data_IF_519431088815
#
_entry.id   IF_519431088815
#
_cell.length_a   1.000
_cell.length_b   1.000
_cell.length_c   1.000
_cell.angle_alpha   90.00
_cell.angle_beta   90.00
_cell.angle_gamma   90.00
#
_symmetry.space_group_name_H-M   'P 1'
#
loop_
_entity.id
_entity.type
_entity.pdbx_description
1 polymer ?
#
# COMPACT_ATOMS: atom_id res chain seq x y z
N UNK A 1 -6.54 15.17 0.26
CA UNK A 1 -7.39 14.27 -0.38
C UNK A 1 -6.74 12.97 0.14
N UNK A 2 -7.73 12.18 0.96
CA UNK A 2 -7.40 10.95 1.85
C UNK A 2 -8.36 9.99 1.12
N UNK A 3 -7.45 8.52 0.79
CA UNK A 3 -7.82 7.58 -0.52
C UNK A 3 -8.56 6.67 0.76
N UNK A 4 -9.98 6.47 0.95
CA UNK A 4 -10.82 5.89 2.02
C UNK A 4 -11.76 4.52 0.79
N UNK A 5 -11.41 3.48 1.38
CA UNK A 5 -12.14 2.42 0.56
C UNK A 5 -12.94 1.94 1.62
N UNK A 6 -14.31 1.63 1.29
CA UNK A 6 -15.22 1.19 2.25
C UNK A 6 -16.18 -0.39 1.42
N UNK A 7 -16.16 -1.31 2.55
CA UNK A 7 -16.56 -2.59 2.83
C UNK A 7 -17.80 -2.59 3.42
N UNK A 8 -18.81 -3.21 2.84
CA UNK A 8 -20.31 -3.63 3.70
C UNK A 8 -20.06 -4.66 4.09
N UNK A 9 -19.66 -4.56 5.74
CA UNK A 9 -19.78 -5.68 6.83
C UNK A 9 -18.65 -7.25 6.72
N UNK A 10 -18.39 -7.63 7.62
CA UNK A 10 -17.88 -6.26 8.82
C UNK A 10 -17.28 -5.37 8.67
N UNK A 11 -17.39 -4.86 9.00
CA UNK A 11 -17.26 -2.83 8.86
C UNK A 11 -15.65 -2.85 9.00
N UNK A 12 -14.51 -2.93 7.69
CA UNK A 12 -13.36 -2.66 8.35
C UNK A 12 -12.79 -1.05 7.53
N UNK A 13 -12.43 -0.29 8.17
CA UNK A 13 -12.49 1.13 7.33
C UNK A 13 -10.81 1.11 6.89
N UNK A 14 -10.13 0.70 5.55
CA UNK A 14 -8.73 1.29 5.34
C UNK A 14 -8.77 2.62 5.15
N UNK A 15 -7.85 3.68 5.62
CA UNK A 15 -7.51 4.68 5.98
C UNK A 15 -5.93 4.45 5.57
N UNK A 16 -5.82 4.53 4.00
CA UNK A 16 -5.03 4.50 3.49
C UNK A 16 -3.81 5.40 3.43
N UNK A 17 -3.92 6.99 3.38
CA UNK A 17 -3.62 7.84 2.97
C UNK A 17 -3.17 8.55 4.46
N UNK A 18 -3.74 8.70 5.21
CA UNK A 18 -3.61 9.25 6.54
C UNK A 18 -2.56 8.31 7.98
N UNK A 19 -2.80 7.21 7.45
CA UNK A 19 -1.68 5.94 8.90
C UNK A 19 -0.67 5.59 8.04
N UNK A 20 0.57 6.44 8.23
CA UNK A 20 1.87 6.38 7.80
C UNK A 20 2.53 5.10 7.84
N UNK A 21 2.49 4.63 9.49
CA UNK A 21 2.62 3.68 9.81
C UNK A 21 2.13 2.29 9.15
N UNK A 22 1.32 2.50 8.91
CA UNK A 22 0.19 1.48 7.79
C UNK A 22 0.73 0.96 6.63
N UNK A 23 1.18 1.86 5.89
CA UNK A 23 1.89 1.26 4.89
C UNK A 23 3.27 0.48 4.54
N UNK A 24 4.27 0.77 5.84
CA UNK A 24 4.90 -0.39 5.82
C UNK A 24 5.01 -1.76 6.05
N UNK A 25 3.54 -1.86 6.54
CA UNK A 25 2.88 -3.01 6.99
C UNK A 25 2.27 -3.62 5.87
N UNK A 26 1.53 -2.91 5.15
CA UNK A 26 1.11 -3.41 4.00
C UNK A 26 1.71 -3.70 2.95
N UNK A 27 2.94 -3.21 2.85
CA UNK A 27 4.06 -3.49 1.95
C UNK A 27 4.51 -4.56 2.23
N UNK A 28 5.45 -4.86 3.77
CA UNK A 28 5.68 -6.12 4.43
C UNK A 28 4.90 -7.10 3.93
N UNK A 29 3.55 -7.36 3.90
CA UNK A 29 2.40 -8.11 3.68
C UNK A 29 2.85 -8.20 2.43
N UNK A 30 2.63 -7.58 1.79
CA UNK A 30 2.34 -7.95 0.06
C UNK A 30 3.90 -8.44 -0.55
N UNK A 31 5.38 -7.90 0.23
CA UNK A 31 6.02 -8.78 -0.37
C UNK A 31 6.09 -10.36 0.16
N UNK A 32 5.47 -10.44 1.64
CA UNK A 32 5.46 -11.75 2.28
C UNK A 32 4.26 -12.92 1.38
N UNK A 33 3.30 -12.34 1.23
CA UNK A 33 2.62 -13.43 0.66
C UNK A 33 1.97 -13.01 -0.21
N UNK A 34 3.01 -12.99 -1.22
CA UNK A 34 2.91 -12.92 -3.09
C UNK A 34 4.64 -12.96 -3.16
N UNK A 35 5.09 -13.62 -4.25
CA UNK A 35 6.17 -13.64 -4.81
C UNK A 35 6.37 -12.50 -5.71
N UNK A 36 6.45 -11.59 -5.20
CA UNK A 36 6.87 -9.73 -6.23
C UNK A 36 8.05 -9.31 -5.32
N UNK A 37 8.91 -9.00 -5.91
CA UNK A 37 10.22 -7.82 -5.58
C UNK A 37 9.26 -6.59 -5.18
N UNK A 38 10.36 -5.84 -4.71
CA UNK A 38 9.97 -4.55 -4.56
C UNK A 38 10.30 -3.62 -5.84
N UNK A 39 10.85 -3.85 -6.33
CA UNK A 39 11.36 -3.15 -7.92
C UNK A 39 9.34 -3.76 -8.87
N UNK A 40 8.74 -4.78 -8.70
CA UNK A 40 7.76 -5.07 -8.89
C UNK A 40 6.41 -4.52 -8.14
N UNK A 41 6.74 -4.13 -7.02
CA UNK A 41 5.81 -3.42 -6.58
C UNK A 41 5.90 -2.14 -6.71
N UNK A 42 7.51 -1.16 -7.14
CA UNK A 42 7.81 0.32 -7.85
C UNK A 42 6.76 0.17 -8.84
N UNK A 43 6.88 -0.43 -9.39
CA UNK A 43 6.41 -0.59 -11.04
C UNK A 43 4.73 -0.56 -11.09
N UNK A 44 4.15 -1.75 -10.14
CA UNK A 44 2.60 -1.52 -10.03
C UNK A 44 2.25 -0.12 -9.15
N UNK A 45 2.67 0.56 -8.39
CA UNK A 45 2.26 1.69 -7.64
C UNK A 45 3.07 2.85 -8.88
N UNK A 46 3.66 2.79 -9.82
CA UNK A 46 4.38 4.02 -10.78
C UNK A 46 5.19 4.87 -9.85
N UNK A 47 6.03 4.27 -9.08
CA UNK A 47 6.82 4.82 -8.01
C UNK A 47 8.01 4.84 -8.46
N UNK A 48 9.39 5.67 -8.50
CA UNK A 48 10.39 5.34 -8.44
C UNK A 48 10.69 4.29 -6.94
N UNK A 49 11.93 3.53 -7.40
CA UNK A 49 12.22 2.54 -6.35
C UNK A 49 12.62 3.01 -5.06
N UNK A 50 13.32 3.95 -4.72
CA UNK A 50 14.18 4.78 -3.91
C UNK A 50 12.64 5.10 -2.97
N UNK A 51 11.78 5.60 -3.43
CA UNK A 51 10.40 6.02 -2.82
C UNK A 51 9.87 5.09 -2.23
N UNK A 52 9.64 4.40 -2.68
CA UNK A 52 9.21 2.89 -2.16
C UNK A 52 9.90 2.63 -1.33
N UNK A 53 11.68 2.19 -1.45
CA UNK A 53 12.47 1.94 -0.39
C UNK A 53 12.39 2.77 0.98
N UNK A 54 12.24 4.05 0.87
CA UNK A 54 12.21 4.96 2.03
C UNK A 54 10.75 4.85 2.95
N UNK A 55 9.57 4.51 2.17
CA UNK A 55 8.26 3.99 2.58
C UNK A 55 8.23 2.50 3.01
N UNK A 56 9.42 1.60 2.90
CA UNK A 56 9.09 0.39 3.62
C UNK A 56 10.29 0.39 4.40
N UNK A 57 10.91 1.41 4.93
CA UNK A 57 11.99 1.51 5.81
C UNK A 57 10.87 2.57 6.79
N UNK A 58 9.72 2.83 6.75
CA UNK A 58 8.99 3.89 7.54
C UNK A 58 9.42 5.26 7.50
N UNK A 59 10.53 5.62 6.46
CA UNK A 59 11.12 7.37 6.50
C UNK A 59 10.11 8.03 5.82
N UNK A 60 9.08 7.62 4.94
CA UNK A 60 8.43 8.18 4.23
C UNK A 60 7.14 7.33 4.24
N UNK A 61 5.97 8.16 3.09
CA UNK A 61 4.11 7.95 3.23
C UNK A 61 4.22 7.85 1.85
N UNK A 62 3.18 7.49 1.32
CA UNK A 62 2.22 7.59 -0.16
C UNK A 62 1.00 8.94 0.82
N UNK A 63 1.37 10.00 -0.18
CA UNK A 63 0.07 10.97 0.15
C UNK A 63 -1.21 10.87 -1.00
N UNK A 64 -0.87 10.12 -1.81
CA UNK A 64 -1.60 10.78 -2.95
C UNK A 64 -1.60 9.31 -3.76
N UNK A 65 -1.58 9.44 -5.07
CA UNK A 65 -2.18 8.49 -5.97
C UNK A 65 -2.12 6.88 -5.84
N UNK A 66 -0.04 6.88 -5.70
CA UNK A 66 0.44 5.48 -4.87
C UNK A 66 -0.11 5.20 -3.71
N UNK A 67 -0.95 5.55 -2.64
CA UNK A 67 -1.64 5.34 -1.30
C UNK A 67 -2.78 4.40 -2.27
N UNK A 68 -3.24 5.54 -2.98
CA UNK A 68 -4.65 4.47 -3.40
C UNK A 68 -4.16 3.67 -4.29
N UNK A 69 -3.52 3.09 -5.19
CA UNK A 69 -2.86 2.56 -5.64
C UNK A 69 -2.29 0.91 -4.96
N UNK A 70 -1.70 1.32 -3.58
CA UNK A 70 -0.86 0.29 -2.80
C UNK A 70 -1.95 -0.14 -2.17
N UNK A 71 -3.78 0.79 -1.75
CA UNK A 71 -4.53 0.21 -1.45
C UNK A 71 -4.97 -0.54 -1.90
N UNK A 72 -5.69 -0.71 -3.51
CA UNK A 72 -6.26 -1.39 -4.24
C UNK A 72 -5.46 -2.39 -4.55
N UNK A 73 -4.01 -2.38 -4.76
CA UNK A 73 -3.25 -3.71 -5.38
C UNK A 73 -3.62 -4.72 -3.62
N UNK A 74 -2.99 -3.80 -2.53
CA UNK A 74 -3.64 -4.79 -1.24
C UNK A 74 -4.45 -5.65 -1.40
N UNK A 75 -5.96 -4.67 -1.43
CA UNK A 75 -7.11 -5.69 -1.26
C UNK A 75 -7.21 -6.81 -2.70
N UNK A 76 -6.65 -6.41 -3.68
CA UNK A 76 -6.69 -7.50 -4.94
C UNK A 76 -6.14 -8.63 -4.22
N UNK A 77 -4.90 -8.52 -4.03
CA UNK A 77 -4.07 -9.75 -3.18
C UNK A 77 -5.12 -10.55 -2.11
N UNK A 78 -5.79 -10.13 -1.63
CA UNK A 78 -6.00 -10.55 0.02
C UNK A 78 -7.90 -10.21 -0.11
N UNK A 79 -8.10 -10.15 -1.04
CA UNK A 79 -9.83 -10.46 -1.27
C UNK A 79 -10.39 -11.60 -2.06
N UNK A 80 -9.35 -12.84 -1.33
CA UNK A 80 -9.76 -13.86 -2.38
C UNK A 80 -9.28 -15.14 -1.03
#
# INVERSE_FOLDING_TARGET
MGCIIEFSEPFIRFNFGENKHNQKIWIEALLRFKPISLDDLASVLEVPIQILSEVHEGKAFFSDDAAQRLGQFFLLVFSI
#
